data_IF_980123571276
#
_entry.id   IF_980123571276
#
_cell.length_a   1.000
_cell.length_b   1.000
_cell.length_c   1.000
_cell.angle_alpha   90.00
_cell.angle_beta   90.00
_cell.angle_gamma   90.00
#
_symmetry.space_group_name_H-M   'P 1'
#
loop_
_entity.id
_entity.type
_entity.pdbx_description
1 polymer ?
#
# COMPACT_ATOMS: atom_id res chain seq x y z
N UNK A 1 11.86 -13.90 -3.26
CA UNK A 1 10.82 -13.31 -3.54
C UNK A 1 9.88 -13.74 -5.16
N UNK A 2 8.73 -14.03 -5.07
CA UNK A 2 7.33 -14.45 -5.98
C UNK A 2 8.08 -12.80 -7.46
N UNK A 3 8.06 -12.89 -8.64
CA UNK A 3 7.90 -12.35 -9.42
C UNK A 3 6.84 -12.32 -10.29
N UNK A 4 6.42 -11.11 -10.76
CA UNK A 4 5.15 -11.31 -11.80
C UNK A 4 6.08 -10.87 -12.78
N UNK A 5 5.75 -11.45 -14.39
CA UNK A 5 6.25 -11.07 -15.22
C UNK A 5 4.58 -10.40 -16.14
N UNK A 6 5.36 -9.25 -16.88
CA UNK A 6 4.72 -8.55 -17.62
C UNK A 6 4.33 -8.87 -18.72
N UNK A 7 2.81 -9.28 -19.80
CA UNK A 7 2.74 -9.10 -21.17
C UNK A 7 3.69 -7.79 -22.12
N UNK A 8 4.37 -8.48 -23.08
CA UNK A 8 4.52 -7.34 -23.62
C UNK A 8 3.79 -5.94 -24.00
N UNK A 9 4.71 -5.02 -24.02
CA UNK A 9 3.71 -3.70 -24.15
C UNK A 9 2.44 -3.33 -23.16
N UNK A 10 2.94 -4.09 -21.66
CA UNK A 10 1.72 -3.73 -20.73
C UNK A 10 2.94 -3.20 -19.43
N UNK A 11 3.84 -2.20 -19.98
CA UNK A 11 4.55 -1.79 -18.97
C UNK A 11 4.01 -0.46 -19.01
N UNK A 12 3.73 -0.02 -19.55
CA UNK A 12 3.44 1.48 -20.48
C UNK A 12 3.18 2.37 -19.19
N UNK A 13 1.96 2.32 -18.47
CA UNK A 13 1.25 2.44 -17.04
C UNK A 13 2.05 2.92 -15.88
N UNK A 14 2.44 1.90 -15.88
CA UNK A 14 3.91 1.56 -14.67
C UNK A 14 5.17 2.44 -15.39
N UNK A 15 5.28 2.43 -16.23
CA UNK A 15 6.95 3.81 -16.93
C UNK A 15 5.77 4.88 -16.52
N UNK A 16 4.72 5.60 -16.05
CA UNK A 16 4.03 6.76 -15.94
C UNK A 16 4.08 6.91 -14.76
N UNK A 17 4.02 5.92 -13.84
CA UNK A 17 3.39 5.75 -12.76
C UNK A 17 2.48 5.48 -11.94
N UNK A 18 1.87 4.61 -12.59
CA UNK A 18 0.22 4.43 -12.31
C UNK A 18 0.29 3.03 -11.28
N UNK A 19 -0.02 3.04 -10.35
CA UNK A 19 0.42 1.63 -9.61
C UNK A 19 -0.65 0.95 -9.60
N UNK A 20 -0.81 0.68 -10.46
CA UNK A 20 -2.03 -0.53 -10.75
C UNK A 20 -1.47 -1.29 -11.83
N UNK A 21 -1.75 -2.48 -11.68
CA UNK A 21 -1.49 -3.91 -12.66
C UNK A 21 -2.46 -4.74 -13.03
N UNK A 22 -3.20 -4.93 -14.07
CA UNK A 22 -4.62 -5.68 -13.90
C UNK A 22 -3.97 -7.12 -14.34
N UNK A 23 -4.75 -8.39 -13.97
CA UNK A 23 -4.66 -9.69 -13.53
C UNK A 23 -4.65 -9.60 -15.62
N UNK A 24 -4.93 -9.12 -16.12
CA UNK A 24 -5.33 -9.24 -17.84
C UNK A 24 -3.99 -8.80 -18.21
N UNK A 25 -3.47 -8.05 -17.83
CA UNK A 25 -1.06 -7.94 -17.84
C UNK A 25 -0.42 -8.37 -17.45
N UNK A 26 -0.84 -9.70 -16.44
CA UNK A 26 0.14 -10.67 -16.26
C UNK A 26 0.32 -11.86 -17.17
N UNK A 27 1.65 -12.27 -17.55
CA UNK A 27 1.91 -13.24 -17.98
C UNK A 27 2.07 -14.37 -17.53
N UNK A 28 3.27 -14.37 -16.77
CA UNK A 28 3.43 -15.66 -15.86
C UNK A 28 3.61 -14.62 -14.09
N UNK A 29 3.52 -15.99 -13.28
CA UNK A 29 4.17 -15.73 -11.68
C UNK A 29 5.11 -16.46 -11.33
N UNK A 30 6.35 -16.20 -11.32
CA UNK A 30 7.58 -17.04 -10.91
C UNK A 30 7.79 -17.12 -9.10
N UNK A 31 7.33 -18.02 -8.62
CA UNK A 31 6.95 -18.38 -7.52
C UNK A 31 8.43 -18.69 -6.82
N UNK A 32 8.92 -18.13 -5.68
CA UNK A 32 10.28 -18.32 -5.01
C UNK A 32 10.97 -20.02 -4.96
N UNK A 33 11.87 -20.36 -4.65
CA UNK A 33 11.75 -21.85 -4.89
C UNK A 33 11.40 -22.73 -3.83
N UNK A 34 11.42 -21.87 -2.54
CA UNK A 34 11.16 -22.64 -1.56
C UNK A 34 9.17 -22.10 -0.93
N UNK A 35 8.80 -21.86 -2.23
CA UNK A 35 7.48 -21.13 -1.86
C UNK A 35 6.66 -22.37 -1.70
N UNK A 36 5.73 -22.25 -0.60
CA UNK A 36 4.98 -23.34 -0.23
C UNK A 36 2.91 -23.66 -0.86
N UNK A 37 3.34 -23.01 -1.41
CA UNK A 37 1.68 -22.20 -2.25
C UNK A 37 1.65 -22.34 -3.93
N UNK A 38 0.70 -22.93 -4.46
CA UNK A 38 0.88 -23.04 -5.56
C UNK A 38 0.61 -21.52 -6.55
N UNK A 39 0.47 -20.12 -5.96
CA UNK A 39 0.38 -18.94 -6.10
C UNK A 39 1.05 -17.98 -4.61
N UNK A 40 0.92 -16.38 -5.16
CA UNK A 40 1.00 -16.23 -4.17
C UNK A 40 -0.12 -15.28 -2.81
N UNK A 41 0.51 -15.13 -2.33
CA UNK A 41 -0.52 -15.02 -1.04
C UNK A 41 -1.39 -13.72 -1.26
N UNK A 42 -2.53 -13.77 -1.01
CA UNK A 42 -3.20 -12.34 -1.28
C UNK A 42 -2.05 -11.24 0.04
N UNK A 43 -2.16 -10.10 -0.46
CA UNK A 43 -1.39 -8.87 0.72
C UNK A 43 0.37 -9.20 0.82
N UNK A 44 0.59 -10.59 -0.15
CA UNK A 44 2.32 -10.53 -0.21
C UNK A 44 2.81 -9.55 -1.19
N UNK A 45 4.06 -8.90 -0.80
CA UNK A 45 4.73 -8.41 -1.64
C UNK A 45 5.51 -8.85 -2.73
N UNK A 46 5.30 -8.43 -3.98
CA UNK A 46 5.65 -9.34 -4.92
C UNK A 46 6.56 -7.73 -5.82
N UNK A 47 7.70 -8.81 -6.92
CA UNK A 47 8.29 -7.83 -7.50
C UNK A 47 7.63 -8.34 -9.51
N UNK A 48 7.50 -6.86 -9.99
CA UNK A 48 6.97 -6.65 -11.33
C UNK A 48 8.07 -6.19 -11.96
N UNK A 49 8.24 -7.60 -13.19
CA UNK A 49 8.87 -7.11 -14.07
C UNK A 49 8.58 -7.41 -15.50
N UNK A 50 8.91 -6.64 -16.67
CA UNK A 50 8.45 -6.50 -17.91
C UNK A 50 8.30 -7.46 -18.49
N UNK A 51 8.46 -7.69 -20.01
CA UNK A 51 8.68 -8.92 -20.75
C UNK A 51 10.10 -9.21 -20.87
N UNK A 52 10.95 -8.48 -20.94
CA UNK A 52 12.47 -8.66 -20.81
C UNK A 52 13.53 -9.14 -19.39
N UNK A 53 12.56 -8.79 -18.34
CA UNK A 53 13.06 -8.90 -17.11
C UNK A 53 13.64 -7.68 -16.16
N UNK A 54 13.68 -6.55 -17.02
CA UNK A 54 13.89 -5.45 -16.40
C UNK A 54 12.81 -5.27 -15.07
N UNK A 55 13.42 -4.65 -14.25
CA UNK A 55 12.36 -4.59 -13.13
C UNK A 55 11.54 -3.18 -12.85
N UNK A 56 10.30 -3.08 -12.54
CA UNK A 56 9.33 -2.03 -12.60
C UNK A 56 8.96 -1.54 -11.53
N UNK A 57 9.01 -2.47 -10.26
CA UNK A 57 9.08 -2.28 -8.74
C UNK A 57 8.44 -2.88 -8.08
N UNK A 58 7.92 -2.86 -6.83
CA UNK A 58 7.74 -3.65 -6.37
C UNK A 58 6.01 -3.34 -5.50
N UNK A 59 5.09 -4.25 -5.19
CA UNK A 59 3.90 -3.74 -4.32
C UNK A 59 2.89 -5.27 -4.31
N UNK A 60 2.04 -4.68 -3.49
CA UNK A 60 0.94 -6.22 -2.81
C UNK A 60 0.22 -6.33 -4.00
N UNK A 61 0.14 -8.24 -4.19
CA UNK A 61 -0.51 -8.48 -4.73
C UNK A 61 -2.17 -9.20 -4.45
N UNK A 62 -2.86 -9.01 -4.97
CA UNK A 62 -4.33 -9.45 -4.87
C UNK A 62 -4.61 -10.12 -5.50
N UNK A 63 -5.72 -11.28 -5.31
CA UNK A 63 -6.83 -11.81 -6.49
C UNK A 63 -7.93 -10.67 -6.31
N UNK A 64 -7.93 -10.88 -8.25
CA UNK A 64 -8.91 -9.84 -8.76
C UNK A 64 -8.40 -8.96 -10.12
N UNK A 65 -9.08 -8.08 -10.45
CA UNK A 65 -9.06 -7.42 -11.89
C UNK A 65 -7.73 -6.64 -11.12
N UNK A 66 -7.60 -6.14 -10.21
CA UNK A 66 -5.94 -4.67 -10.25
C UNK A 66 -5.37 -6.07 -9.02
N UNK A 67 -4.35 -7.29 -10.00
CA UNK A 67 -3.68 -8.29 -9.28
C UNK A 67 -2.18 -7.50 -8.45
N UNK A 68 -1.86 -6.49 -9.13
CA UNK A 68 -0.93 -5.66 -7.96
C UNK A 68 -0.81 -4.43 -8.09
N UNK A 69 -0.62 -3.93 -6.58
CA UNK A 69 -0.50 -2.68 -6.75
C UNK A 69 0.73 -2.17 -5.93
N UNK A 70 1.55 -1.44 -7.00
CA UNK A 70 3.14 -0.98 -6.63
C UNK A 70 2.75 0.34 -5.64
N UNK A 71 3.93 0.18 -4.54
CA UNK A 71 4.09 0.76 -3.45
C UNK A 71 5.47 1.40 -3.96
N UNK A 72 6.58 0.68 -4.40
CA UNK A 72 7.52 1.38 -5.00
C UNK A 72 7.98 1.35 -6.25
N UNK A 73 8.51 2.13 -7.06
CA UNK A 73 8.82 1.78 -8.50
C UNK A 73 10.27 2.18 -8.53
N UNK A 74 10.76 0.94 -9.39
CA UNK A 74 12.12 0.95 -10.16
C UNK A 74 13.14 0.34 -9.06
N UNK A 75 12.45 -0.67 -7.72
CA UNK A 75 13.10 -1.47 -6.71
C UNK A 75 13.08 -2.74 -7.05
N UNK A 76 13.91 -3.59 -6.26
CA UNK A 76 13.78 -5.23 -6.16
C UNK A 76 12.86 -5.33 -5.19
N UNK A 77 12.79 -4.49 -4.02
CA UNK A 77 12.57 -5.14 -2.68
C UNK A 77 12.68 -3.55 -2.06
N UNK A 78 11.47 -3.70 -1.26
CA UNK A 78 10.46 -2.81 -0.70
C UNK A 78 11.44 -2.17 0.41
N UNK A 79 11.64 -0.87 0.42
CA UNK A 79 13.36 -0.80 1.48
C UNK A 79 12.85 -0.56 3.26
N UNK A 80 13.42 -0.76 4.00
CA UNK A 80 12.91 -1.18 4.87
C UNK A 80 11.91 0.12 5.84
N UNK A 81 12.88 1.27 5.82
CA UNK A 81 12.12 2.47 6.00
C UNK A 81 10.94 2.97 5.32
N UNK A 82 10.48 2.29 4.48
CA UNK A 82 9.18 2.40 3.47
C UNK A 82 7.91 3.69 4.12
N UNK A 83 7.17 2.75 4.97
CA UNK A 83 6.26 3.56 5.94
C UNK A 83 6.34 4.25 6.06
N UNK A 84 7.54 4.85 7.01
CA UNK A 84 7.80 5.80 7.80
C UNK A 84 8.21 6.93 6.48
N UNK A 85 9.16 7.05 5.64
CA UNK A 85 9.20 7.43 4.66
C UNK A 85 7.95 8.09 3.80
N UNK A 86 7.60 6.99 3.47
CA UNK A 86 6.00 7.79 2.54
C UNK A 86 4.91 8.62 3.41
N UNK A 87 4.62 8.56 4.59
CA UNK A 87 3.50 8.78 5.30
C UNK A 87 4.49 10.27 5.57
N UNK A 88 5.40 10.66 6.29
CA UNK A 88 6.18 11.97 6.61
C UNK A 88 6.18 12.68 5.27
N UNK A 89 6.58 12.38 3.94
CA UNK A 89 6.18 13.09 2.79
C UNK A 89 4.77 13.39 2.80
N UNK A 90 3.90 12.95 2.95
CA UNK A 90 2.37 12.80 2.74
C UNK A 90 2.00 14.07 3.92
N UNK A 91 2.63 13.65 5.35
CA UNK A 91 2.49 14.55 6.50
C UNK A 91 2.82 16.07 5.21
N UNK A 92 4.13 16.31 4.96
CA UNK A 92 5.02 17.32 4.56
C UNK A 92 4.14 18.18 3.97
N UNK A 93 3.39 17.36 2.79
CA UNK A 93 2.63 18.24 2.10
C UNK A 93 1.24 19.03 2.57
N UNK A 94 0.77 17.77 3.52
CA UNK A 94 -0.53 18.83 4.35
C UNK A 94 0.52 19.92 5.23
N UNK A 95 1.13 20.00 5.64
CA UNK A 95 1.91 21.16 6.06
C UNK A 95 2.66 22.23 5.55
N UNK A 96 2.64 22.01 4.09
CA UNK A 96 3.40 22.84 3.27
C UNK A 96 1.86 23.40 2.40
N UNK A 97 0.97 22.93 2.54
CA UNK A 97 -0.47 23.65 2.33
C UNK A 97 -1.24 24.59 3.56
N UNK A 98 -0.29 24.66 4.60
CA UNK A 98 -1.09 25.00 5.72
C UNK A 98 -2.27 24.34 6.22
N UNK A 99 -2.61 23.31 5.99
CA UNK A 99 -4.04 21.92 6.57
C UNK A 99 -3.82 21.48 8.07
N UNK A 100 -1.87 21.79 8.68
CA UNK A 100 -1.87 21.61 9.66
C UNK A 100 -1.82 22.73 10.34
N UNK A 101 -2.73 23.24 11.27
CA UNK A 101 -2.56 24.26 12.55
C UNK A 101 -3.16 24.16 13.50
N UNK A 102 -3.60 24.66 14.46
CA UNK A 102 -3.65 24.81 15.79
C UNK A 102 -5.23 24.56 15.89
N UNK A 103 -5.88 26.21 14.84
CA UNK A 103 -7.19 25.93 14.63
C UNK A 103 -7.85 24.69 13.65
N UNK A 104 -6.72 24.09 12.63
CA UNK A 104 -7.46 22.96 11.80
C UNK A 104 -6.44 21.40 12.64
N UNK A 105 -7.25 21.06 13.31
CA UNK A 105 -6.69 19.73 13.33
C UNK A 105 -7.13 18.37 12.57
N UNK A 106 -8.33 18.66 11.93
CA UNK A 106 -8.92 17.67 11.36
C UNK A 106 -8.82 17.49 9.91
N UNK A 107 -7.72 16.71 9.10
CA UNK A 107 -7.52 16.60 7.85
C UNK A 107 -7.27 15.28 7.45
N UNK A 108 -7.32 15.06 5.92
CA UNK A 108 -6.97 13.37 5.30
C UNK A 108 -5.41 13.61 5.25
N UNK A 109 -4.79 12.74 6.23
CA UNK A 109 -3.23 12.48 6.08
C UNK A 109 -3.05 11.84 4.81
N UNK A 110 -3.81 10.61 4.44
CA UNK A 110 -3.18 9.79 3.65
C UNK A 110 -4.80 9.44 2.72
N UNK A 111 -4.43 9.78 0.87
CA UNK A 111 -5.34 9.75 0.27
C UNK A 111 -5.14 8.71 -1.10
N UNK A 112 -4.64 7.63 -0.22
CA UNK A 112 -4.31 6.54 -1.94
C UNK A 112 -3.55 6.80 -2.21
N UNK A 113 -3.65 6.47 -3.81
CA UNK A 113 -2.78 6.59 -5.06
C UNK A 113 -1.87 7.77 -5.15
N UNK A 114 -2.69 9.20 -4.68
CA UNK A 114 -2.65 10.44 -4.71
C UNK A 114 -0.83 10.93 -3.29
N UNK A 115 -0.93 9.80 -2.61
CA UNK A 115 0.25 9.61 -1.96
C UNK A 115 0.96 8.51 -1.79
N UNK A 116 0.67 7.99 -3.00
CA UNK A 116 1.65 6.64 -3.12
C UNK A 116 1.58 5.41 -2.10
N UNK A 117 0.39 5.47 -1.44
CA UNK A 117 -0.20 4.20 -0.89
C UNK A 117 -1.46 3.29 -1.07
N UNK A 118 -1.12 3.41 -2.38
CA UNK A 118 -2.56 2.33 -3.07
C UNK A 118 -3.24 1.71 -2.13
N UNK A 119 -4.55 1.81 -1.89
CA UNK A 119 -5.61 1.19 -1.03
C UNK A 119 -5.38 1.62 0.48
N UNK A 120 -4.79 2.84 0.44
CA UNK A 120 -4.78 2.99 1.98
C UNK A 120 -5.22 4.46 2.15
N UNK A 121 -6.19 5.10 3.19
CA UNK A 121 -7.13 6.12 3.83
C UNK A 121 -6.43 6.35 4.76
N UNK A 122 -5.75 7.48 5.36
CA UNK A 122 -5.81 7.73 6.84
C UNK A 122 -6.55 9.06 7.03
N UNK A 123 -7.57 9.44 7.63
CA UNK A 123 -8.17 10.63 8.31
C UNK A 123 -7.40 11.39 9.98
N UNK A 124 -7.10 12.36 10.22
CA UNK A 124 -6.68 12.61 11.20
C UNK A 124 -7.97 13.68 11.86
N UNK A 125 -8.30 13.00 13.32
CA UNK A 125 -9.02 13.76 14.23
C UNK A 125 -8.36 14.13 15.46
N UNK A 126 -7.62 15.53 15.56
CA UNK A 126 -7.33 16.18 16.89
C UNK A 126 -5.78 15.06 17.46
N UNK A 127 -5.43 13.77 18.15
CA UNK A 127 -5.01 13.32 18.40
C UNK A 127 -4.76 11.45 18.13
N UNK A 128 -6.36 11.13 17.15
CA UNK A 128 -6.01 10.16 17.18
C UNK A 128 -6.13 9.87 15.09
N UNK A 129 -5.50 8.98 14.79
CA UNK A 129 -5.71 8.94 13.19
C UNK A 129 -6.60 7.80 13.20
N UNK A 130 -7.62 7.70 12.14
CA UNK A 130 -8.05 6.31 11.72
C UNK A 130 -7.57 5.73 10.38
N UNK A 131 -7.20 4.90 10.31
CA UNK A 131 -7.21 4.03 9.09
C UNK A 131 -7.80 2.80 8.35
N UNK A 132 -8.15 3.26 7.28
CA UNK A 132 -8.88 2.61 6.36
C UNK A 132 -7.99 1.59 5.32
N UNK A 133 -8.27 0.40 5.39
CA UNK A 133 -7.57 -0.28 4.45
C UNK A 133 -8.67 -0.65 3.34
N UNK A 134 -8.16 -0.39 2.09
CA UNK A 134 -8.98 -1.10 0.94
C UNK A 134 -8.02 -2.38 0.52
N UNK A 135 -7.22 -2.45 0.72
CA UNK A 135 -6.47 -3.91 0.08
C UNK A 135 -6.28 -4.33 1.18
N UNK A 136 -5.80 -5.71 0.77
CA UNK A 136 -5.97 -6.89 1.44
C UNK A 136 -4.27 -6.57 1.94
N UNK A 137 -3.17 -6.09 1.29
CA UNK A 137 -1.99 -6.10 1.91
C UNK A 137 -2.10 -4.96 2.42
N UNK A 138 -2.73 -3.63 2.37
CA UNK A 138 -2.56 -2.73 3.73
C UNK A 138 -3.08 -2.58 5.20
N UNK A 139 -4.11 -4.06 4.71
CA UNK A 139 -4.52 -4.50 5.76
C UNK A 139 -3.51 -5.27 6.96
N UNK A 140 -2.90 -6.30 6.15
CA UNK A 140 -1.97 -6.72 6.87
C UNK A 140 -0.43 -5.80 7.41
N UNK A 141 -0.47 -4.79 6.73
CA UNK A 141 0.58 -3.79 7.58
C UNK A 141 -0.02 -2.46 8.21
N UNK A 142 -1.47 -3.10 8.81
CA UNK A 142 -1.58 -2.03 9.47
C UNK A 142 -1.09 -1.94 10.90
N UNK A 143 -0.50 -2.49 11.68
CA UNK A 143 0.68 -2.41 12.53
C UNK A 143 1.87 -1.43 12.43
N UNK A 144 2.31 -1.74 11.08
CA UNK A 144 3.80 -0.98 10.54
C UNK A 144 3.56 0.44 9.70
N UNK A 145 2.04 0.16 9.55
CA UNK A 145 1.70 1.47 9.09
C UNK A 145 1.30 2.43 10.37
N UNK A 146 0.73 1.95 11.83
CA UNK A 146 0.10 2.65 12.26
C UNK A 146 1.18 3.50 13.49
N UNK A 147 2.16 2.18 13.66
CA UNK A 147 3.66 3.14 14.11
C UNK A 147 4.22 3.95 13.50
N UNK A 148 4.57 3.94 11.80
CA UNK A 148 4.99 4.54 11.00
C UNK A 148 4.33 6.31 11.16
N UNK A 149 2.93 6.23 11.30
CA UNK A 149 1.91 7.47 11.89
C UNK A 149 2.34 7.91 13.17
N UNK A 150 2.63 7.26 14.04
CA UNK A 150 2.98 7.88 15.49
C UNK A 150 4.34 8.63 15.28
N UNK A 151 5.01 8.14 14.54
CA UNK A 151 6.52 8.50 14.15
C UNK A 151 6.78 9.61 13.85
N UNK A 152 5.62 10.22 12.29
CA UNK A 152 5.99 10.81 11.27
C UNK A 152 4.92 12.58 11.83
N UNK A 153 4.17 11.93 12.94
CA UNK A 153 2.61 12.84 12.72
C UNK A 153 2.71 13.27 14.40
N UNK A 154 3.40 14.47 14.70
CA UNK A 154 3.61 14.74 15.81
C UNK A 154 2.84 14.51 17.27
N UNK A 155 1.04 15.07 16.37
CA UNK A 155 -0.23 15.34 17.65
C UNK A 155 -0.55 14.37 17.60
N UNK A 156 -0.33 13.18 16.69
CA UNK A 156 -1.18 11.80 16.92
C UNK A 156 0.25 10.85 17.80
N UNK A 157 -1.18 10.47 18.61
CA UNK A 157 -1.03 9.63 20.04
C UNK A 157 -1.45 8.16 20.02
N UNK A 158 -2.94 8.28 19.16
CA UNK A 158 -3.90 7.19 19.10
C UNK A 158 -4.08 6.90 17.44
N UNK A 159 -4.07 5.46 17.39
CA UNK A 159 -4.73 5.08 15.91
C UNK A 159 -5.50 3.75 16.01
N UNK A 160 -6.58 4.22 15.33
CA UNK A 160 -7.92 3.65 15.28
C UNK A 160 -7.80 3.23 13.65
N UNK A 161 -7.88 1.62 14.43
CA UNK A 161 -8.22 1.05 12.81
C UNK A 161 -9.57 0.52 12.33
N UNK A 162 -10.23 0.78 11.26
CA UNK A 162 -11.75 0.79 10.69
C UNK A 162 -11.72 0.24 9.44
N UNK A 163 -11.87 -0.96 9.01
CA UNK A 163 -12.01 -1.68 7.81
C UNK A 163 -12.85 -2.24 7.71
N UNK A 164 -13.68 -2.86 8.31
CA UNK A 164 -15.07 -3.75 8.13
C UNK A 164 -15.46 -3.90 6.85
N UNK A 165 -15.88 -2.24 6.28
CA UNK A 165 -16.99 -2.09 5.29
C UNK A 165 -15.49 -2.01 4.04
N UNK A 166 -14.55 -1.69 4.33
CA UNK A 166 -13.46 -1.09 3.18
C UNK A 166 -12.94 -2.43 2.37
N UNK A 167 -12.96 -3.30 3.02
CA UNK A 167 -12.03 -4.54 2.76
C UNK A 167 -12.48 -5.48 1.41
N UNK A 168 -12.26 -6.08 0.85
CA UNK A 168 -12.72 -6.78 -0.32
C UNK A 168 -13.35 -7.93 0.33
N UNK A 169 -14.77 -7.97 -0.53
CA UNK A 169 -15.38 -8.88 0.56
C UNK A 169 -15.04 -10.53 0.09
N UNK A 170 -14.54 -10.93 -0.56
CA UNK A 170 -14.32 -12.36 -0.79
C UNK A 170 -12.85 -12.66 -0.55
N UNK A 171 -12.18 -11.92 -0.08
CA UNK A 171 -10.83 -12.04 0.49
C UNK A 171 -10.98 -12.83 1.87
N UNK A 172 -10.08 -14.12 2.04
CA UNK A 172 -10.46 -14.37 3.34
C UNK A 172 -8.96 -14.17 4.17
N UNK A 173 -9.54 -12.83 4.80
CA UNK A 173 -8.41 -11.56 5.44
C UNK A 173 -8.80 -12.29 7.31
N UNK A 174 -7.43 -12.49 7.73
CA UNK A 174 -7.70 -12.73 9.11
C UNK A 174 -6.97 -11.58 10.29
N UNK A 175 -7.18 -11.64 11.16
CA UNK A 175 -7.28 -10.50 11.91
C UNK A 175 -8.44 -9.43 12.31
N UNK A 176 -8.24 -8.62 13.34
CA UNK A 176 -9.16 -7.77 13.28
C UNK A 176 -9.59 -6.40 12.52
N UNK A 177 -10.83 -6.13 12.13
CA UNK A 177 -10.76 -5.42 10.67
C UNK A 177 -11.22 -4.16 11.81
N UNK A 178 -11.39 -3.85 13.31
CA UNK A 178 -12.00 -2.50 14.23
C UNK A 178 -11.40 -2.56 15.15
N UNK A 179 -10.56 -1.17 15.52
CA UNK A 179 -9.64 -1.40 17.04
C UNK A 179 -8.92 -0.59 17.34
N UNK A 180 -8.67 0.11 18.23
CA UNK A 180 -7.24 0.54 18.03
C UNK A 180 -5.85 -0.31 18.25
N UNK A 181 -5.20 -0.20 17.36
CA UNK A 181 -3.82 -0.37 17.23
C UNK A 181 -2.30 0.37 18.25
#
# INVERSE_FOLDING_TARGET
>A
MTTVHLKPHKEESLLRFHPWVFSGAIRSIELDADYPHAQPQEGEIVKVVDCKGNTLGVGHYQIGSIAVRILEFGVEELPKNFWKTRIAAAYGVRESLGLVTEENNTYRLIHGEGDFLPGLIVDVYADTAVIQAHSVGMHYHREEIAEAIVEAVAQVDKVYYKSDDTLPHKAMIQGDRVGYL
#
